data_IF_369913705202
#
_entry.id   IF_369913705202
#
_cell.length_a   1.000
_cell.length_b   1.000
_cell.length_c   1.000
_cell.angle_alpha   90.00
_cell.angle_beta   90.00
_cell.angle_gamma   90.00
#
_symmetry.space_group_name_H-M   'P 1'
#
loop_
_entity.id
_entity.type
_entity.pdbx_description
1 polymer ?
#
# COMPACT_ATOMS: atom_id res chain seq x y z
N UNK A 1 30.59 8.64 33.19
CA UNK A 1 29.61 9.30 32.61
C UNK A 1 28.53 8.58 32.17
N UNK A 2 27.85 8.20 33.22
CA UNK A 2 26.62 7.26 33.04
C UNK A 2 25.47 8.28 32.21
N UNK A 3 25.28 8.00 31.33
CA UNK A 3 24.42 8.93 30.43
C UNK A 3 22.65 7.99 30.66
N UNK A 4 21.89 8.74 31.93
CA UNK A 4 20.39 8.15 31.99
C UNK A 4 19.57 8.22 30.67
N UNK A 5 18.85 6.77 30.46
CA UNK A 5 18.05 7.18 29.11
C UNK A 5 16.58 7.43 29.87
N UNK A 6 16.29 8.38 29.69
CA UNK A 6 15.16 8.78 29.94
C UNK A 6 13.71 8.01 29.24
N UNK A 7 12.77 7.82 30.05
CA UNK A 7 11.20 7.10 29.68
C UNK A 7 11.37 7.14 28.41
N UNK A 8 11.42 8.31 27.33
CA UNK A 8 10.53 8.34 26.19
C UNK A 8 11.76 7.59 25.38
N UNK A 9 12.48 6.54 25.28
CA UNK A 9 13.45 6.22 24.24
C UNK A 9 12.97 4.90 23.47
N UNK A 10 11.45 4.42 23.95
CA UNK A 10 10.56 4.28 22.86
C UNK A 10 10.90 4.23 21.51
N UNK A 11 11.42 3.06 20.64
CA UNK A 11 11.75 3.45 19.31
C UNK A 11 10.43 3.76 18.44
N UNK A 12 8.89 3.08 18.50
CA UNK A 12 8.09 2.96 18.41
C UNK A 12 7.05 4.71 18.29
N UNK A 13 7.55 5.49 19.33
CA UNK A 13 7.16 6.38 19.39
C UNK A 13 7.80 7.95 18.93
N UNK A 14 8.99 7.64 18.68
CA UNK A 14 9.62 8.74 17.55
C UNK A 14 9.36 9.05 16.56
N UNK A 15 8.92 8.22 15.76
CA UNK A 15 8.45 8.53 14.19
C UNK A 15 6.77 9.38 14.15
N UNK A 16 6.15 9.17 15.50
CA UNK A 16 4.63 9.73 15.84
C UNK A 16 5.16 11.21 16.05
N UNK A 17 6.03 11.29 16.84
CA UNK A 17 6.56 13.10 17.28
C UNK A 17 7.54 13.53 15.63
N UNK A 18 7.99 12.95 14.61
CA UNK A 18 8.03 13.08 13.60
C UNK A 18 7.41 13.79 12.58
N UNK A 19 5.93 12.92 12.53
CA UNK A 19 4.63 13.26 11.74
C UNK A 19 4.54 14.44 12.62
N UNK A 20 3.57 14.77 13.58
CA UNK A 20 3.58 16.00 14.27
C UNK A 20 4.87 17.23 13.72
N UNK A 21 5.92 16.71 13.87
CA UNK A 21 6.46 18.23 13.47
C UNK A 21 6.55 18.33 12.43
N UNK A 22 6.20 17.78 11.23
CA UNK A 22 6.19 18.03 9.76
C UNK A 22 4.66 18.48 8.86
N UNK A 23 3.88 18.37 10.22
CA UNK A 23 2.73 18.60 10.06
C UNK A 23 2.17 21.05 10.42
N UNK A 24 3.18 20.76 10.84
CA UNK A 24 3.37 22.35 12.14
C UNK A 24 4.27 23.52 11.13
N UNK A 25 4.28 23.38 9.53
CA UNK A 25 4.52 24.70 8.99
C UNK A 25 3.85 24.73 7.40
N UNK A 26 3.02 25.87 7.32
CA UNK A 26 2.77 26.57 6.36
C UNK A 26 1.48 27.02 5.98
N UNK A 27 1.16 28.15 6.08
CA UNK A 27 -0.30 28.45 5.82
C UNK A 27 0.24 29.40 4.68
N UNK A 28 -0.45 28.90 3.37
CA UNK A 28 -0.74 29.36 1.82
C UNK A 28 -2.01 29.66 1.50
N UNK A 29 -2.10 30.74 0.63
CA UNK A 29 -3.04 31.21 0.44
C UNK A 29 -4.25 30.94 -0.65
N UNK A 30 -5.53 30.99 -0.58
CA UNK A 30 -6.46 30.59 -1.51
C UNK A 30 -6.47 31.38 -3.18
N UNK A 31 -6.64 30.70 -4.17
CA UNK A 31 -7.04 31.06 -5.08
C UNK A 31 -8.06 30.14 -5.72
N UNK A 32 -9.27 30.63 -6.14
CA UNK A 32 -10.23 29.62 -6.77
C UNK A 32 -10.17 29.75 -8.24
N UNK A 33 -10.91 29.06 -9.19
CA UNK A 33 -11.17 29.07 -10.43
C UNK A 33 -12.22 27.47 -10.46
N UNK A 34 -12.99 27.65 -11.32
CA UNK A 34 -14.06 26.63 -11.69
C UNK A 34 -14.40 25.28 -12.17
N UNK A 35 -15.05 24.83 -11.89
CA UNK A 35 -15.37 23.67 -12.27
C UNK A 35 -15.91 23.52 -13.73
N UNK A 36 -15.67 22.42 -14.28
CA UNK A 36 -15.99 21.01 -15.48
C UNK A 36 -16.59 20.26 -14.92
N UNK A 37 -17.88 20.17 -15.30
CA UNK A 37 -18.43 18.81 -15.16
C UNK A 37 -18.14 17.45 -15.91
N UNK A 38 -17.86 16.71 -15.63
CA UNK A 38 -17.79 15.12 -16.20
C UNK A 38 -18.38 14.16 -15.67
N UNK A 39 -19.28 13.14 -15.95
CA UNK A 39 -20.73 12.26 -15.63
C UNK A 39 -19.99 11.47 -14.46
N UNK A 40 -20.94 11.44 -13.69
CA UNK A 40 -20.65 10.00 -12.68
C UNK A 40 -20.98 9.12 -12.97
N UNK A 41 -20.28 7.96 -12.38
CA UNK A 41 -20.38 6.39 -13.21
C UNK A 41 -21.79 5.85 -11.84
N UNK A 42 -22.39 4.99 -12.54
CA UNK A 42 -23.58 4.22 -11.71
C UNK A 42 -24.04 4.45 -10.11
N UNK A 43 -24.35 4.63 -9.73
CA UNK A 43 -25.52 4.29 -8.06
C UNK A 43 -25.10 2.84 -7.83
N UNK A 44 -23.74 2.75 -6.99
CA UNK A 44 -23.55 1.89 -6.52
C UNK A 44 -24.42 2.11 -4.79
N UNK A 45 -25.00 0.50 -5.07
CA UNK A 45 -25.97 0.45 -4.14
C UNK A 45 -25.44 1.04 -2.58
N UNK A 46 -25.90 1.91 -1.91
CA UNK A 46 -25.73 2.21 -0.37
C UNK A 46 -25.80 1.02 0.32
N UNK A 47 -25.72 0.36 1.27
CA UNK A 47 -26.47 -0.42 2.31
C UNK A 47 -27.55 0.39 2.83
N UNK A 48 -28.70 -0.72 3.23
CA UNK A 48 -29.72 -0.03 4.07
C UNK A 48 -28.63 0.19 5.60
N UNK A 49 -29.56 1.18 6.38
CA UNK A 49 -29.39 1.58 7.93
C UNK A 49 -29.73 0.40 8.71
N UNK A 50 -29.93 -0.75 8.28
CA UNK A 50 -30.57 -1.57 9.41
C UNK A 50 -29.75 -2.93 9.16
N UNK A 51 -29.03 -2.94 7.94
CA UNK A 51 -27.99 -4.58 7.67
C UNK A 51 -27.01 -4.58 8.69
N UNK A 52 -26.94 -5.80 9.43
CA UNK A 52 -25.64 -6.11 9.95
C UNK A 52 -24.27 -5.62 9.42
N UNK A 53 -23.27 -5.37 10.19
CA UNK A 53 -22.35 -4.51 9.61
C UNK A 53 -21.46 -6.01 8.86
N UNK A 54 -21.29 -6.10 7.57
CA UNK A 54 -20.28 -6.21 6.72
C UNK A 54 -18.92 -6.64 7.34
N UNK A 55 -18.49 -7.78 8.00
CA UNK A 55 -16.68 -7.66 8.52
C UNK A 55 -15.62 -7.42 7.19
N UNK A 56 -16.44 -7.47 5.64
CA UNK A 56 -15.25 -7.40 5.05
C UNK A 56 -14.82 -5.99 4.89
N UNK A 57 -13.58 -5.85 4.75
CA UNK A 57 -13.19 -4.56 4.51
C UNK A 57 -13.13 -3.67 2.98
N UNK A 58 -13.51 -2.19 3.34
CA UNK A 58 -13.82 -1.55 1.98
C UNK A 58 -12.29 -1.57 1.14
N UNK A 59 -12.20 -1.89 0.14
CA UNK A 59 -11.05 -2.25 -1.17
C UNK A 59 -10.33 -0.59 -1.58
N UNK A 60 -9.50 -0.54 -1.54
CA UNK A 60 -8.88 0.88 -2.43
C UNK A 60 -8.29 0.47 -3.93
N UNK A 61 -8.47 1.19 -4.72
CA UNK A 61 -7.68 1.52 -6.27
C UNK A 61 -6.74 1.73 -5.82
N UNK A 62 -5.76 1.56 -7.42
CA UNK A 62 -4.46 2.37 -7.34
C UNK A 62 -4.69 3.67 -8.03
N UNK A 63 -4.75 4.68 -7.55
CA UNK A 63 -4.98 5.74 -8.21
C UNK A 63 -3.31 6.65 -9.01
N UNK A 64 -3.76 7.75 -9.63
CA UNK A 64 -2.67 8.62 -9.85
C UNK A 64 -2.65 9.99 -9.21
N UNK A 65 -1.30 9.88 -8.79
CA UNK A 65 -0.61 10.69 -7.58
C UNK A 65 -1.57 12.87 -8.53
N UNK A 66 -1.26 12.71 -9.57
CA UNK A 66 -1.77 13.92 -10.88
C UNK A 66 -2.79 14.02 -10.90
N UNK A 67 -4.07 13.46 -10.91
CA UNK A 67 -5.09 12.98 -10.43
C UNK A 67 -6.11 13.59 -9.03
N UNK A 68 -5.27 13.24 -8.30
CA UNK A 68 -5.68 13.61 -7.01
C UNK A 68 -5.26 14.94 -6.45
N UNK A 69 -4.14 15.52 -6.90
CA UNK A 69 -3.39 16.71 -6.60
C UNK A 69 -4.60 18.10 -7.16
N UNK A 70 -5.14 17.44 -8.22
CA UNK A 70 -6.11 18.70 -9.30
C UNK A 70 -7.54 18.55 -8.05
N UNK A 71 -7.67 18.03 -7.09
CA UNK A 71 -8.74 17.55 -5.94
C UNK A 71 -8.68 17.64 -4.52
N UNK A 72 -7.32 18.56 -4.17
CA UNK A 72 -6.49 18.01 -3.06
C UNK A 72 -7.49 18.24 -2.09
N UNK A 73 -8.43 19.58 -2.10
CA UNK A 73 -8.91 19.24 -0.99
C UNK A 73 -10.36 18.65 -0.59
N UNK A 74 -10.79 18.09 -1.44
CA UNK A 74 -11.71 16.77 -1.14
C UNK A 74 -11.34 15.48 -0.66
N UNK A 75 -9.60 15.62 -0.39
CA UNK A 75 -8.99 14.30 -0.02
C UNK A 75 -8.29 14.40 1.30
N UNK A 76 -8.60 13.46 2.30
CA UNK A 76 -7.95 13.30 2.86
C UNK A 76 -6.78 12.51 3.07
N UNK A 77 -5.40 12.02 3.17
CA UNK A 77 -4.30 11.59 3.43
C UNK A 77 -3.90 10.94 4.40
N UNK A 78 -3.85 9.33 4.55
CA UNK A 78 -3.47 8.77 5.76
C UNK A 78 -1.98 8.26 5.02
N UNK A 79 -0.99 7.15 6.05
CA UNK A 79 -0.11 6.97 5.94
C UNK A 79 -0.42 5.33 5.55
N UNK A 80 -0.21 4.99 3.62
CA UNK A 80 0.08 3.33 3.81
C UNK A 80 0.59 2.59 4.54
N UNK A 81 0.17 1.91 5.65
CA UNK A 81 0.37 0.78 6.39
C UNK A 81 0.70 -0.66 5.49
N UNK A 82 2.04 -1.29 5.89
CA UNK A 82 2.12 -2.79 5.33
C UNK A 82 1.84 -3.74 6.25
N UNK A 83 0.87 -4.24 5.97
CA UNK A 83 0.48 -4.97 7.34
C UNK A 83 -0.43 -6.19 7.25
N UNK A 84 -0.89 -6.34 7.71
CA UNK A 84 -2.60 -7.21 7.71
C UNK A 84 -3.60 -6.69 8.42
N UNK A 85 -4.48 -6.37 7.49
CA UNK A 85 -5.89 -5.80 7.56
C UNK A 85 -6.83 -6.25 8.01
N UNK A 86 -7.57 -5.56 9.04
CA UNK A 86 -7.86 -6.17 10.11
C UNK A 86 -9.51 -5.52 10.67
N UNK A 87 -10.54 -6.54 10.25
CA UNK A 87 -11.77 -5.88 10.82
C UNK A 87 -12.01 -6.31 12.61
N UNK A 88 -11.44 -5.36 13.62
CA UNK A 88 -12.15 -5.56 14.67
C UNK A 88 -13.27 -5.47 15.47
N UNK A 89 -14.28 -6.35 16.10
CA UNK A 89 -15.11 -6.16 16.81
C UNK A 89 -14.65 -6.10 18.34
N UNK A 90 -15.60 -5.10 18.94
CA UNK A 90 -14.75 -4.76 20.21
C UNK A 90 -16.22 -4.27 21.29
N UNK A 91 -16.17 -5.35 22.37
CA UNK A 91 -17.15 -5.37 23.54
C UNK A 91 -16.08 -4.15 24.42
N UNK A 92 -16.57 -3.50 25.19
CA UNK A 92 -15.30 -2.06 25.71
C UNK A 92 -15.67 -3.02 26.97
N UNK A 93 -14.42 -2.36 27.39
CA UNK A 93 -13.93 -2.87 29.14
C UNK A 93 -14.88 -2.47 30.05
N UNK A 94 -15.37 -2.80 31.25
CA UNK A 94 -15.84 -2.07 32.25
C UNK A 94 -15.18 -2.37 33.68
N UNK A 95 -15.82 -1.83 34.38
CA UNK A 95 -15.07 -2.16 36.11
C UNK A 95 -15.24 -3.43 36.34
N UNK A 96 -16.53 -4.33 35.91
CA UNK A 96 -16.76 -5.51 36.34
C UNK A 96 -16.63 -7.18 34.87
N UNK A 97 -15.94 -6.09 33.85
CA UNK A 97 -16.31 -6.90 32.58
C UNK A 97 -14.84 -6.72 31.88
N UNK A 98 -13.61 -7.56 31.76
CA UNK A 98 -12.70 -7.24 30.51
C UNK A 98 -13.04 -7.01 29.46
N UNK A 99 -14.25 -6.85 29.15
CA UNK A 99 -14.66 -6.85 27.99
C UNK A 99 -14.31 -8.22 26.87
N UNK A 100 -14.17 -7.96 25.33
CA UNK A 100 -13.35 -8.79 24.36
C UNK A 100 -13.66 -8.18 22.95
N UNK A 101 -12.19 -8.74 22.57
CA UNK A 101 -11.96 -8.63 20.82
C UNK A 101 -12.12 -9.45 19.99
N UNK A 102 -12.53 -9.34 19.03
CA UNK A 102 -12.08 -10.67 17.41
C UNK A 102 -11.60 -9.76 16.91
N UNK A 103 -10.79 -10.32 15.84
CA UNK A 103 -9.80 -9.68 15.04
C UNK A 103 -10.15 -10.87 13.60
N UNK A 104 -10.98 -10.08 12.68
CA UNK A 104 -11.36 -10.69 11.69
C UNK A 104 -10.31 -10.36 10.21
N UNK A 105 -9.58 -11.38 9.71
CA UNK A 105 -8.36 -10.61 8.52
C UNK A 105 -9.41 -10.73 7.52
N UNK A 106 -9.01 -9.81 6.39
CA UNK A 106 -9.35 -9.32 4.90
C UNK A 106 -10.19 -10.71 4.54
N UNK A 107 -9.48 -11.84 4.69
CA UNK A 107 -10.02 -13.48 4.10
C UNK A 107 -10.82 -14.06 4.82
N UNK A 108 -11.51 -13.60 5.64
CA UNK A 108 -12.28 -13.66 6.79
C UNK A 108 -12.21 -14.91 7.72
N UNK A 109 -10.72 -14.61 8.08
CA UNK A 109 -10.42 -15.84 8.85
C UNK A 109 -9.77 -14.74 10.64
N UNK A 110 -10.90 -15.54 11.36
CA UNK A 110 -10.36 -15.35 12.65
C UNK A 110 -8.47 -15.47 13.56
N UNK A 111 -8.37 -14.36 13.68
CA UNK A 111 -6.58 -14.20 13.67
C UNK A 111 -6.42 -13.63 15.10
N UNK A 112 -7.48 -13.74 16.11
CA UNK A 112 -6.96 -13.09 17.13
C UNK A 112 -6.54 -13.89 18.33
N UNK A 113 -6.40 -15.02 18.41
CA UNK A 113 -5.34 -15.91 19.15
C UNK A 113 -3.92 -15.89 18.46
N UNK A 114 -3.73 -15.50 17.36
CA UNK A 114 -2.46 -15.04 16.61
C UNK A 114 -1.69 -13.25 17.66
N UNK A 115 -2.93 -12.60 17.83
CA UNK A 115 -2.05 -11.39 18.40
C UNK A 115 -3.01 -11.27 19.43
N UNK A 116 -2.70 -12.44 20.60
CA UNK A 116 -3.42 -11.78 21.91
C UNK A 116 -2.73 -10.42 22.77
N UNK A 117 -2.01 -9.41 21.92
CA UNK A 117 -1.54 -8.19 22.48
C UNK A 117 -2.15 -7.36 22.05
N UNK A 118 -3.33 -7.37 21.20
CA UNK A 118 -4.39 -6.58 20.38
C UNK A 118 -5.56 -7.00 21.10
N UNK A 119 -5.65 -7.62 21.95
CA UNK A 119 -7.25 -7.59 22.79
C UNK A 119 -7.15 -6.56 23.88
N UNK A 120 -5.95 -6.10 24.23
CA UNK A 120 -6.01 -4.25 24.50
C UNK A 120 -7.12 -3.42 24.36
N UNK A 121 -7.23 -3.58 23.06
CA UNK A 121 -8.16 -2.68 22.19
C UNK A 121 -9.36 -2.81 23.04
N UNK A 122 -10.13 -3.39 23.81
CA UNK A 122 -11.56 -3.22 24.74
C UNK A 122 -10.97 -2.52 26.07
N UNK A 123 -9.90 -2.09 26.02
CA UNK A 123 -9.80 -1.23 27.17
C UNK A 123 -9.29 0.20 26.93
N UNK A 124 -9.38 0.14 25.52
CA UNK A 124 -8.52 1.15 24.82
C UNK A 124 -10.02 2.25 24.00
N UNK A 125 -11.19 1.51 24.37
CA UNK A 125 -12.51 2.17 23.72
C UNK A 125 -13.40 2.27 24.45
N UNK A 126 -14.55 3.60 24.53
CA UNK A 126 -15.54 3.68 25.67
C UNK A 126 -16.69 3.19 25.26
N UNK A 127 -16.63 2.68 24.02
CA UNK A 127 -18.19 2.24 23.39
C UNK A 127 -17.78 0.52 22.82
N UNK A 128 -18.72 0.19 22.91
CA UNK A 128 -18.87 -1.42 21.78
C UNK A 128 -18.93 -0.96 20.30
N UNK A 129 -18.08 -1.38 19.71
CA UNK A 129 -17.71 -0.94 18.40
C UNK A 129 -16.89 -2.00 17.45
N UNK A 130 -17.26 -1.56 16.02
CA UNK A 130 -16.03 -2.47 15.18
C UNK A 130 -15.60 -1.46 14.55
N UNK A 131 -14.73 -1.54 14.25
CA UNK A 131 -13.17 -0.90 13.50
C UNK A 131 -12.68 -1.19 12.84
N UNK A 132 -11.81 -0.39 11.67
CA UNK A 132 -11.27 -1.16 10.66
C UNK A 132 -9.41 -0.69 10.72
N UNK A 133 -8.49 -1.36 10.43
CA UNK A 133 -7.27 -1.15 10.79
C UNK A 133 -5.96 -2.23 9.97
N UNK A 134 -4.73 -1.89 10.26
CA UNK A 134 -3.64 -2.53 9.81
C UNK A 134 -3.05 -2.87 11.14
N UNK A 135 -2.80 -4.38 10.82
CA UNK A 135 -1.68 -4.34 12.11
C UNK A 135 -0.44 -4.99 11.92
N UNK A 136 0.55 -3.83 12.18
CA UNK A 136 2.19 -3.80 11.15
C UNK A 136 3.32 -4.43 12.61
N UNK A 137 4.02 -4.67 12.17
CA UNK A 137 5.52 -4.74 13.04
C UNK A 137 6.54 -3.48 12.96
N UNK A 138 7.74 -3.48 13.73
CA UNK A 138 8.44 -2.19 13.57
C UNK A 138 10.03 -3.20 13.61
N UNK A 139 10.29 -2.52 12.45
CA UNK A 139 11.79 -3.61 12.53
C UNK A 139 12.91 -2.48 13.53
N UNK A 140 14.40 -3.00 13.68
CA UNK A 140 14.89 -2.19 14.31
C UNK A 140 15.00 -0.89 14.32
N UNK A 141 14.84 0.20 13.12
CA UNK A 141 14.89 1.64 12.87
C UNK A 141 13.62 2.09 13.32
N UNK A 142 12.88 1.41 14.08
CA UNK A 142 11.60 1.96 14.18
C UNK A 142 9.67 2.41 13.36
N UNK A 143 10.75 2.13 11.72
CA UNK A 143 10.29 2.12 10.38
C UNK A 143 9.20 0.61 10.48
N UNK A 144 8.05 0.51 9.94
CA UNK A 144 7.25 -0.75 9.75
C UNK A 144 7.55 -1.72 9.02
N UNK A 145 7.77 -2.71 8.77
CA UNK A 145 8.39 -3.63 8.45
C UNK A 145 7.91 -4.69 8.21
N UNK A 146 7.05 -5.53 7.34
CA UNK A 146 6.29 -6.46 6.53
C UNK A 146 6.88 -7.79 6.91
N UNK A 147 8.33 -7.84 6.64
CA UNK A 147 8.86 -9.24 7.00
C UNK A 147 9.03 -9.41 8.38
N UNK A 148 8.88 -8.53 9.55
CA UNK A 148 8.70 -8.80 10.78
C UNK A 148 7.60 -9.63 11.07
N UNK A 149 6.50 -9.06 10.59
CA UNK A 149 5.45 -9.54 10.75
C UNK A 149 4.94 -10.41 9.86
N UNK A 150 5.46 -10.86 9.31
CA UNK A 150 5.28 -12.27 8.52
C UNK A 150 5.76 -13.12 9.44
N UNK A 151 7.08 -13.24 10.74
CA UNK A 151 7.21 -14.34 11.41
C UNK A 151 6.24 -14.37 12.74
N UNK A 152 5.29 -13.37 12.81
CA UNK A 152 3.74 -14.02 13.46
C UNK A 152 2.72 -14.46 12.87
N UNK A 153 2.41 -14.18 11.29
CA UNK A 153 1.58 -14.58 10.57
C UNK A 153 1.57 -16.18 10.47
N UNK A 154 0.71 -16.73 11.06
CA UNK A 154 0.21 -18.16 10.33
C UNK A 154 0.40 -19.02 11.89
N UNK A 155 0.65 -18.42 12.83
CA UNK A 155 1.42 -18.94 14.35
C UNK A 155 0.05 -19.27 14.96
N UNK A 156 -0.45 -20.96 15.74
CA UNK A 156 -1.56 -21.35 15.91
C UNK A 156 -1.08 -21.66 17.31
N UNK A 157 0.18 -22.07 17.19
CA UNK A 157 0.81 -22.94 18.46
C UNK A 157 0.34 -21.82 19.57
N UNK A 158 0.21 -21.72 21.08
CA UNK A 158 0.29 -21.01 22.04
C UNK A 158 1.61 -20.98 22.18
N UNK A 159 2.62 -21.44 22.89
CA UNK A 159 3.80 -21.45 22.96
C UNK A 159 4.40 -20.78 22.06
N UNK A 160 4.19 -20.52 20.49
CA UNK A 160 5.32 -20.23 19.03
C UNK A 160 4.92 -18.72 19.17
N UNK A 161 3.28 -18.30 19.76
CA UNK A 161 2.95 -17.28 20.08
C UNK A 161 3.23 -16.60 21.37
N UNK A 162 3.52 -16.98 22.29
CA UNK A 162 4.25 -16.78 23.32
C UNK A 162 5.52 -16.14 23.15
N UNK A 163 6.38 -16.88 22.43
CA UNK A 163 7.38 -16.79 21.87
C UNK A 163 8.13 -15.66 21.14
N UNK A 164 7.11 -15.13 19.98
CA UNK A 164 7.60 -14.42 19.17
C UNK A 164 6.66 -13.07 19.24
N UNK A 165 5.55 -13.21 20.37
CA UNK A 165 5.33 -11.72 21.17
C UNK A 165 5.89 -11.27 21.68
N UNK A 166 7.05 -11.66 22.29
CA UNK A 166 8.03 -11.10 22.99
C UNK A 166 9.51 -10.15 22.46
N UNK A 167 9.34 -10.93 21.03
CA UNK A 167 10.73 -10.82 19.96
C UNK A 167 9.84 -10.03 18.93
N UNK A 168 9.01 -9.98 18.28
CA UNK A 168 8.08 -9.33 17.41
C UNK A 168 6.57 -8.88 17.89
N UNK A 169 6.70 -7.82 18.98
CA UNK A 169 5.43 -7.00 19.19
C UNK A 169 4.68 -6.49 17.88
N UNK A 170 3.63 -6.60 17.89
CA UNK A 170 2.43 -6.37 16.69
C UNK A 170 1.61 -5.07 17.17
N UNK A 171 1.46 -3.79 16.62
CA UNK A 171 0.61 -2.46 16.75
C UNK A 171 -0.31 -2.40 15.73
N UNK A 172 -1.85 -2.09 16.69
CA UNK A 172 -2.92 -2.09 15.50
C UNK A 172 -2.97 -0.76 15.10
N UNK A 173 -2.84 -0.24 13.89
CA UNK A 173 -3.13 1.42 13.90
C UNK A 173 -4.66 1.04 12.87
N UNK A 174 -5.46 1.71 14.02
CA UNK A 174 -6.95 2.39 13.80
C UNK A 174 -6.97 3.52 12.94
N UNK A 175 -7.75 3.16 11.41
CA UNK A 175 -8.12 4.02 10.83
C UNK A 175 -9.65 4.36 10.45
N UNK A 176 -10.11 3.77 10.76
CA UNK A 176 -11.94 4.03 10.53
C UNK A 176 -12.77 3.60 11.54
N UNK A 177 -14.02 3.53 11.98
CA UNK A 177 -14.82 3.03 12.43
C UNK A 177 -16.16 2.97 12.20
N UNK A 178 -16.87 1.66 11.71
CA UNK A 178 -17.85 1.33 11.07
C UNK A 178 -19.28 0.90 12.07
N UNK A 179 -19.29 0.71 13.31
CA UNK A 179 -20.30 0.97 14.06
C UNK A 179 -19.93 1.36 15.81
N UNK A 180 -20.89 1.87 15.95
CA UNK A 180 -20.57 2.62 17.78
C UNK A 180 -22.10 1.77 18.14
N UNK A 181 -22.08 1.62 19.42
CA UNK A 181 -23.13 0.79 20.06
C UNK A 181 -24.03 0.46 19.28
N UNK A 182 -23.76 -0.56 18.25
CA UNK A 182 -24.87 -0.88 17.81
C UNK A 182 -25.51 0.01 16.48
N UNK A 183 -25.15 1.00 16.21
CA UNK A 183 -25.10 2.15 15.02
C UNK A 183 -24.00 1.89 14.21
N UNK A 184 -24.96 2.03 12.95
CA UNK A 184 -24.11 1.40 11.63
C UNK A 184 -23.25 2.76 11.00
N UNK A 185 -22.48 2.60 10.96
CA UNK A 185 -21.68 4.51 10.32
C UNK A 185 -21.36 4.38 9.22
N UNK A 186 -21.45 3.15 8.43
CA UNK A 186 -21.22 2.82 7.08
C UNK A 186 -21.56 3.69 5.95
N UNK A 187 -23.11 4.40 6.14
CA UNK A 187 -23.53 5.98 5.60
C UNK A 187 -22.90 7.18 5.60
N UNK A 188 -22.28 6.93 6.92
CA UNK A 188 -21.36 8.72 7.52
C UNK A 188 -20.60 8.34 6.47
N UNK A 189 -20.22 9.70 6.21
CA UNK A 189 -19.38 10.66 5.61
C UNK A 189 -17.87 10.15 6.07
N UNK A 190 -16.27 9.54 5.22
CA UNK A 190 -15.62 9.39 5.95
C UNK A 190 -14.83 10.40 7.03
N UNK A 191 -14.77 11.57 6.81
CA UNK A 191 -14.71 12.50 7.64
C UNK A 191 -15.77 12.65 8.84
N UNK A 192 -16.42 12.60 9.09
CA UNK A 192 -17.59 12.04 10.20
C UNK A 192 -16.90 11.11 11.09
N UNK A 193 -16.93 9.93 10.33
CA UNK A 193 -16.32 8.74 11.05
C UNK A 193 -15.09 8.45 11.51
N UNK A 194 -14.03 9.59 11.08
CA UNK A 194 -12.89 9.87 11.66
C UNK A 194 -12.90 10.85 12.91
N UNK A 195 -13.65 11.60 12.72
CA UNK A 195 -13.98 12.24 14.31
C UNK A 195 -15.04 11.46 15.05
N UNK A 196 -15.95 10.59 15.01
CA UNK A 196 -16.25 9.70 15.53
C UNK A 196 -14.96 8.33 16.24
N UNK A 197 -14.38 8.28 15.58
CA UNK A 197 -13.08 7.09 15.97
C UNK A 197 -12.04 7.80 17.03
N UNK A 198 -11.94 9.07 16.94
CA UNK A 198 -10.93 9.70 17.61
C UNK A 198 -11.82 9.65 19.06
N UNK A 199 -13.05 10.13 19.28
CA UNK A 199 -13.68 10.17 20.49
C UNK A 199 -14.06 9.05 21.05
N UNK A 200 -14.12 7.85 20.25
CA UNK A 200 -14.22 6.23 20.84
C UNK A 200 -13.00 5.42 21.00
N UNK A 201 -12.13 5.58 20.33
CA UNK A 201 -11.04 5.15 20.58
C UNK A 201 -9.95 5.93 20.93
N UNK A 202 -9.54 5.28 22.27
CA UNK A 202 -7.87 6.26 22.75
C UNK A 202 -6.47 5.25 22.15
N UNK A 203 -5.11 5.99 22.22
CA UNK A 203 -4.04 4.72 22.09
C UNK A 203 -4.05 4.34 23.32
N UNK A 204 -3.09 3.13 22.88
CA UNK A 204 -2.54 2.19 24.09
C UNK A 204 -1.35 1.71 24.00
N UNK A 205 -0.72 0.96 24.89
CA UNK A 205 0.38 -0.03 24.45
C UNK A 205 0.63 -0.24 23.04
N UNK A 206 -0.20 -1.27 22.29
CA UNK A 206 0.01 -1.74 20.85
C UNK A 206 -0.77 -0.80 19.83
N UNK A 207 -2.05 0.11 20.18
CA UNK A 207 -2.94 0.47 19.83
C UNK A 207 -2.81 1.97 19.52
N UNK A 208 -2.68 1.98 17.91
CA UNK A 208 -2.63 3.53 17.57
C UNK A 208 -3.78 4.17 17.13
N UNK A 209 -4.31 5.41 16.88
CA UNK A 209 -4.75 6.02 16.11
C UNK A 209 -4.58 7.24 15.35
N UNK A 210 -3.45 6.88 14.24
CA UNK A 210 -3.11 7.54 13.36
C UNK A 210 -3.51 9.06 12.51
N UNK A 211 -3.11 9.89 12.68
CA UNK A 211 -4.34 11.45 12.43
C UNK A 211 -4.11 11.07 10.48
N UNK A 212 -4.89 11.35 9.60
CA UNK A 212 -4.74 12.26 8.66
C UNK A 212 -3.59 13.16 8.74
N UNK A 213 -2.89 13.09 7.70
CA UNK A 213 -1.46 14.10 7.54
C UNK A 213 -2.18 15.66 7.28
N UNK A 214 -2.11 16.83 7.97
CA UNK A 214 -2.37 17.83 7.81
C UNK A 214 -1.55 18.70 6.69
N UNK A 215 -1.91 18.71 5.52
CA UNK A 215 -0.83 19.30 4.42
C UNK A 215 -0.97 18.82 2.82
N UNK A 216 -0.37 19.07 2.41
CA UNK A 216 -0.54 18.53 0.79
C UNK A 216 -0.01 17.35 0.70
N UNK A 217 -0.44 16.78 -0.85
CA UNK A 217 -0.34 15.30 -1.14
C UNK A 217 0.92 15.52 -0.95
N UNK A 218 1.72 16.44 -1.85
CA UNK A 218 3.46 16.12 -1.84
C UNK A 218 4.41 16.40 -0.55
N UNK A 219 3.63 16.95 0.46
CA UNK A 219 4.18 16.82 1.61
C UNK A 219 4.34 15.21 2.24
N UNK A 220 2.51 14.25 2.35
CA UNK A 220 2.11 13.26 2.75
C UNK A 220 3.04 12.01 2.14
N UNK A 221 3.19 12.76 0.51
CA UNK A 221 4.20 11.40 -0.22
C UNK A 221 5.47 11.60 0.26
N UNK A 222 5.96 12.83 0.38
CA UNK A 222 7.26 13.22 1.30
C UNK A 222 7.88 12.44 2.23
N UNK A 223 7.04 12.92 3.26
CA UNK A 223 6.85 12.21 4.80
C UNK A 223 6.84 10.48 4.73
N UNK A 224 5.98 9.69 4.17
CA UNK A 224 5.88 8.30 3.74
C UNK A 224 6.98 8.03 3.22
N UNK A 225 7.74 8.52 2.55
CA UNK A 225 9.16 7.98 1.65
C UNK A 225 10.21 8.33 2.80
N UNK A 226 9.95 9.25 3.48
CA UNK A 226 10.96 9.59 4.76
C UNK A 226 10.99 8.48 5.84
N UNK A 227 9.55 7.90 5.79
CA UNK A 227 9.20 6.75 7.23
C UNK A 227 9.35 5.37 6.25
N UNK A 228 9.50 5.28 5.06
CA UNK A 228 10.00 4.35 4.44
C UNK A 228 8.76 3.48 3.96
N UNK A 229 7.22 3.67 4.32
CA UNK A 229 6.55 3.22 3.92
C UNK A 229 6.17 3.27 2.49
N UNK A 230 4.96 2.30 2.34
CA UNK A 230 4.73 1.98 0.68
C UNK A 230 4.40 3.27 -0.20
N UNK A 231 3.59 4.10 0.80
CA UNK A 231 3.23 5.23 -0.09
C UNK A 231 1.87 5.94 0.54
N UNK A 232 0.72 6.74 0.25
CA UNK A 232 0.09 7.12 1.33
C UNK A 232 -1.55 6.50 0.49
N UNK A 233 -2.35 6.92 1.43
CA UNK A 233 -3.94 6.55 1.28
C UNK A 233 -4.68 7.92 0.80
N UNK A 234 -5.40 8.02 -0.41
CA UNK A 234 -5.93 9.13 -0.04
C UNK A 234 -7.50 8.43 -0.21
N UNK A 235 -8.50 9.32 0.71
CA UNK A 235 -9.72 8.73 1.19
C UNK A 235 -10.60 10.46 1.24
N UNK A 236 -11.48 9.95 0.28
CA UNK A 236 -11.98 11.14 0.03
C UNK A 236 -13.18 11.49 1.28
N UNK A 237 -13.06 12.88 1.18
CA UNK A 237 -13.72 13.33 2.71
C UNK A 237 -14.91 13.03 2.92
N UNK A 238 -16.37 12.90 1.82
CA UNK A 238 -17.33 12.49 1.42
C UNK A 238 -18.04 11.78 1.51
N UNK A 239 -16.93 10.50 1.26
CA UNK A 239 -17.08 9.08 1.02
C UNK A 239 -17.82 8.39 2.34
N UNK A 240 -18.74 7.53 1.71
CA UNK A 240 -19.77 6.38 2.50
C UNK A 240 -18.43 5.29 2.53
N UNK A 241 -18.39 4.09 3.53
CA UNK A 241 -18.21 3.19 3.42
C UNK A 241 -18.76 1.83 3.28
N UNK A 242 -18.14 1.10 1.77
CA UNK A 242 -18.57 0.54 0.69
C UNK A 242 -18.23 -0.89 1.27
N UNK A 243 -18.49 -1.54 2.55
CA UNK A 243 -18.11 -3.16 3.02
C UNK A 243 -17.70 -4.11 1.48
N UNK A 244 -16.65 -5.22 1.51
CA UNK A 244 -16.49 -5.73 0.79
C UNK A 244 -15.87 -5.44 -0.89
N UNK A 245 -16.55 -3.54 -1.32
CA UNK A 245 -16.33 -3.81 -2.49
C UNK A 245 -15.08 -2.52 -2.55
N UNK A 246 -14.42 -2.52 -4.11
CA UNK A 246 -13.19 -1.66 -4.37
C UNK A 246 -13.64 -0.55 -4.99
N UNK A 247 -13.75 0.92 -4.36
CA UNK A 247 -14.08 1.80 -5.28
C UNK A 247 -12.60 2.60 -5.31
N UNK A 248 -13.19 3.89 -6.23
CA UNK A 248 -12.59 5.07 -6.74
C UNK A 248 -12.30 5.97 -5.21
N UNK A 249 -13.04 5.91 -4.35
CA UNK A 249 -13.03 7.12 -3.04
C UNK A 249 -12.32 7.07 -2.07
N UNK A 250 -11.29 5.46 -2.01
CA UNK A 250 -10.40 5.06 -2.05
C UNK A 250 -9.15 5.15 -2.66
N UNK A 251 -7.98 5.57 -2.70
CA UNK A 251 -6.84 5.68 -3.74
C UNK A 251 -5.72 5.08 -2.84
N UNK A 252 -4.87 4.34 -3.30
CA UNK A 252 -3.33 3.87 -2.54
C UNK A 252 -2.34 4.82 -4.18
N UNK A 253 -1.91 5.57 -3.74
CA UNK A 253 -0.58 6.19 -3.91
C UNK A 253 0.79 5.48 -3.34
N UNK A 254 1.01 4.96 -4.33
CA UNK A 254 2.51 4.10 -3.91
C UNK A 254 3.16 5.02 -4.86
N UNK A 255 4.80 5.18 -3.63
CA UNK A 255 6.34 5.53 -4.52
C UNK A 255 6.38 4.71 -5.61
N UNK A 256 6.47 3.93 -5.56
CA UNK A 256 6.60 2.43 -6.93
C UNK A 256 5.62 1.92 -6.81
N UNK A 257 4.76 1.94 -8.28
CA UNK A 257 4.15 0.47 -9.06
C UNK A 257 5.20 -0.88 -9.21
N UNK A 258 4.64 -2.30 -8.63
CA UNK A 258 5.51 -3.22 -9.49
C UNK A 258 4.39 -3.72 -10.66
N UNK A 259 4.98 -4.17 -11.93
CA UNK A 259 4.14 -5.01 -12.83
C UNK A 259 5.11 -5.96 -13.74
N UNK A 260 3.86 -7.28 -13.79
CA UNK A 260 4.59 -8.00 -15.18
C UNK A 260 4.52 -7.85 -16.46
N UNK A 261 6.15 -7.61 -16.69
CA UNK A 261 6.29 -7.19 -18.19
C UNK A 261 6.72 -8.66 -19.04
N UNK A 262 6.78 -8.61 -20.16
CA UNK A 262 7.50 -9.72 -21.53
C UNK A 262 8.76 -8.78 -22.10
N UNK A 263 9.79 -9.49 -21.79
CA UNK A 263 10.97 -9.14 -22.28
C UNK A 263 10.90 -9.40 -23.93
N UNK A 264 10.95 -8.56 -24.61
CA UNK A 264 10.80 -8.53 -26.72
C UNK A 264 12.26 -7.96 -26.84
N UNK A 265 13.47 -7.69 -26.17
CA UNK A 265 14.10 -7.32 -26.85
C UNK A 265 15.16 -6.77 -25.38
N UNK A 266 16.82 -6.38 -26.22
CA UNK A 266 17.88 -5.82 -25.13
C UNK A 266 18.74 -5.08 -26.28
N UNK A 267 19.26 -4.26 -25.42
CA UNK A 267 20.35 -3.35 -26.06
C UNK A 267 21.67 -3.76 -25.58
N UNK A 268 22.63 -3.32 -25.91
CA UNK A 268 24.20 -3.35 -25.82
C UNK A 268 24.62 -2.80 -24.29
N UNK A 269 25.13 -2.85 -23.27
CA UNK A 269 25.95 -1.95 -22.60
C UNK A 269 26.88 -1.61 -22.97
N UNK A 270 27.32 -0.71 -22.39
CA UNK A 270 28.57 0.60 -22.44
C UNK A 270 29.52 0.49 -21.16
N UNK A 271 30.76 0.87 -21.78
CA UNK A 271 31.53 0.69 -20.36
C UNK A 271 31.72 -0.70 -19.22
N UNK A 272 31.28 -0.41 -17.95
CA UNK A 272 31.30 -1.46 -17.48
C UNK A 272 30.56 -2.83 -17.80
N UNK A 273 29.55 -2.66 -18.73
CA UNK A 273 28.69 -3.60 -19.09
C UNK A 273 28.47 -4.03 -20.48
N UNK A 274 30.24 -3.86 -21.03
CA UNK A 274 30.51 -4.47 -22.27
C UNK A 274 29.83 -5.60 -22.53
N UNK A 275 29.66 -6.65 -23.37
CA UNK A 275 29.43 -7.41 -23.38
C UNK A 275 28.32 -8.72 -23.07
N UNK A 276 27.67 -8.00 -22.23
CA UNK A 276 26.32 -8.02 -21.60
C UNK A 276 25.30 -6.89 -22.26
N UNK A 277 24.13 -6.86 -21.54
CA UNK A 277 23.22 -5.90 -21.79
C UNK A 277 23.32 -4.50 -20.92
N UNK A 278 22.57 -3.45 -21.76
CA UNK A 278 22.61 -1.81 -21.19
C UNK A 278 21.26 -1.92 -20.45
N UNK A 279 20.03 -2.36 -21.45
CA UNK A 279 18.99 -2.48 -20.95
C UNK A 279 18.06 -3.10 -21.50
N UNK A 280 16.93 -3.57 -21.11
CA UNK A 280 16.15 -4.60 -21.25
C UNK A 280 14.75 -3.62 -22.58
N UNK A 281 14.01 -4.32 -23.19
CA UNK A 281 13.22 -3.66 -23.80
C UNK A 281 11.65 -4.77 -23.49
N UNK A 282 10.82 -4.11 -23.00
CA UNK A 282 9.48 -4.54 -22.27
C UNK A 282 8.29 -4.39 -22.92
N UNK A 283 7.28 -5.17 -22.60
CA UNK A 283 5.66 -4.96 -23.77
C UNK A 283 4.82 -5.93 -22.74
N UNK A 284 3.92 -5.65 -22.96
CA UNK A 284 2.95 -6.03 -22.58
C UNK A 284 1.43 -6.58 -23.60
N UNK A 285 0.86 -7.86 -23.04
CA UNK A 285 -0.06 -8.17 -24.27
C UNK A 285 -1.61 -6.97 -24.00
N UNK A 286 -2.17 -6.82 -25.21
CA UNK A 286 -3.29 -5.98 -25.29
C UNK A 286 -4.58 -7.03 -26.14
N UNK A 287 -6.05 -6.42 -26.52
CA UNK A 287 -6.37 -7.19 -26.97
C UNK A 287 -6.29 -6.94 -28.65
N UNK A 288 -5.62 -5.65 -28.83
CA UNK A 288 -4.60 -5.31 -30.42
C UNK A 288 -3.31 -6.00 -30.52
N UNK A 289 -2.93 -6.91 -29.91
CA UNK A 289 -1.33 -7.26 -29.52
C UNK A 289 -0.31 -6.70 -28.83
N UNK A 290 0.77 -7.08 -29.04
CA UNK A 290 1.92 -6.30 -28.14
C UNK A 290 1.88 -5.04 -28.17
N UNK A 291 2.09 -4.39 -26.25
CA UNK A 291 2.06 -3.12 -26.38
C UNK A 291 3.51 -2.50 -25.71
N UNK A 292 4.65 -2.09 -26.49
CA UNK A 292 5.75 -1.85 -25.91
C UNK A 292 5.61 -0.95 -24.91
N UNK A 293 6.38 -1.23 -23.75
CA UNK A 293 6.28 -0.51 -22.58
C UNK A 293 7.54 0.69 -22.42
N UNK A 294 8.44 0.10 -22.64
CA UNK A 294 9.85 0.97 -22.87
C UNK A 294 10.85 0.26 -22.49
N UNK A 295 11.85 0.90 -21.43
CA UNK A 295 13.27 0.32 -21.31
C UNK A 295 13.61 -0.03 -19.82
N UNK A 296 14.17 -0.83 -19.29
CA UNK A 296 14.62 -1.25 -18.05
C UNK A 296 15.99 -1.30 -17.92
N UNK A 297 16.75 -0.13 -17.52
CA UNK A 297 18.18 -0.04 -17.66
C UNK A 297 19.00 -0.27 -16.03
N UNK A 298 18.23 -0.29 -15.24
CA UNK A 298 18.71 -0.70 -13.65
C UNK A 298 18.42 -1.77 -12.81
N UNK A 299 18.79 -2.14 -11.84
CA UNK A 299 18.51 -3.09 -10.55
C UNK A 299 18.74 -4.67 -11.14
N UNK A 300 19.88 -4.20 -11.76
CA UNK A 300 20.54 -5.95 -12.09
C UNK A 300 21.52 -5.76 -11.83
N UNK A 301 21.71 -7.23 -11.20
CA UNK A 301 23.67 -7.47 -10.41
C UNK A 301 23.93 -8.06 -11.70
N UNK A 302 25.30 -8.38 -11.10
CA UNK A 302 26.22 -9.14 -12.08
C UNK A 302 26.09 -10.47 -12.76
N UNK A 303 25.13 -11.42 -11.56
CA UNK A 303 25.29 -12.70 -12.04
C UNK A 303 23.46 -12.76 -12.64
N UNK A 304 22.55 -11.84 -12.39
CA UNK A 304 21.50 -12.02 -13.47
C UNK A 304 21.82 -11.26 -14.76
N UNK A 305 22.97 -10.33 -14.97
CA UNK A 305 23.30 -9.89 -16.06
C UNK A 305 23.45 -11.41 -17.32
N UNK A 306 23.96 -11.86 -16.72
CA UNK A 306 24.89 -13.19 -17.58
C UNK A 306 24.23 -13.94 -17.71
N UNK A 307 23.08 -14.12 -16.78
CA UNK A 307 22.44 -15.68 -17.06
C UNK A 307 20.85 -15.13 -17.55
N UNK A 308 20.54 -13.87 -17.19
CA UNK A 308 19.35 -13.31 -18.34
C UNK A 308 19.87 -13.17 -19.69
N UNK A 309 21.10 -13.06 -20.24
CA UNK A 309 21.54 -12.91 -21.81
C UNK A 309 21.78 -14.16 -22.35
N UNK A 310 22.21 -15.54 -20.94
CA UNK A 310 21.86 -16.63 -21.68
C UNK A 310 20.56 -17.02 -21.98
N UNK A 311 19.91 -16.85 -21.67
CA UNK A 311 17.86 -17.18 -21.64
C UNK A 311 17.76 -16.15 -22.79
N UNK A 312 18.38 -15.11 -22.65
CA UNK A 312 17.63 -14.33 -23.49
C UNK A 312 17.77 -14.82 -25.79
N UNK A 313 19.68 -15.18 -25.82
CA UNK A 313 20.10 -15.62 -26.88
C UNK A 313 19.31 -16.78 -27.01
N UNK A 314 18.89 -17.40 -26.26
CA UNK A 314 18.32 -19.14 -26.60
C UNK A 314 17.02 -18.56 -27.18
N UNK A 315 16.49 -17.44 -27.32
CA UNK A 315 15.16 -17.55 -27.51
C UNK A 315 15.51 -15.92 -28.75
N UNK A 316 16.01 -15.60 -29.46
CA UNK A 316 17.06 -14.83 -30.10
C UNK A 316 16.01 -14.71 -31.39
N UNK A 317 15.63 -13.37 -32.06
CA UNK A 317 14.85 -13.54 -33.43
C UNK A 317 15.32 -12.33 -34.16
N UNK A 318 14.95 -12.37 -35.40
CA UNK A 318 15.27 -11.08 -36.33
C UNK A 318 14.46 -10.10 -36.63
N UNK A 319 13.11 -10.10 -36.01
CA UNK A 319 12.30 -9.15 -36.10
C UNK A 319 11.88 -8.38 -34.76
N UNK A 320 11.44 -7.41 -34.91
CA UNK A 320 10.51 -6.59 -33.25
C UNK A 320 9.29 -7.75 -33.31
N UNK A 321 8.99 -8.34 -31.91
CA UNK A 321 8.16 -8.93 -32.32
C UNK A 321 6.43 -8.05 -31.65
N UNK A 322 7.39 -6.66 -31.25
CA UNK A 322 6.42 -5.21 -31.06
C UNK A 322 6.49 -4.21 -31.78
N UNK A 323 5.97 -3.19 -32.17
CA UNK A 323 6.28 -1.82 -32.99
C UNK A 323 6.53 -1.02 -31.41
N UNK A 324 8.17 -0.92 -31.80
CA UNK A 324 8.85 0.04 -30.97
C UNK A 324 9.29 1.25 -31.83
N UNK A 325 9.38 2.36 -30.99
CA UNK A 325 10.12 3.57 -31.56
C UNK A 325 11.35 4.00 -32.37
N UNK A 326 11.27 4.56 -33.55
CA UNK A 326 12.37 3.81 -34.44
C UNK A 326 14.19 4.73 -33.93
N UNK A 327 14.08 5.35 -32.48
CA UNK A 327 14.98 5.72 -31.65
C UNK A 327 15.58 4.44 -30.93
N UNK A 328 14.75 3.88 -30.63
CA UNK A 328 14.92 2.27 -29.57
C UNK A 328 15.11 1.56 -30.55
N UNK A 329 14.71 1.12 -31.51
CA UNK A 329 15.65 0.14 -32.49
C UNK A 329 16.68 0.15 -32.97
N UNK A 330 17.61 1.05 -32.85
CA UNK A 330 18.96 1.06 -33.08
C UNK A 330 19.78 0.39 -31.86
N UNK A 331 20.34 -0.95 -32.29
CA UNK A 331 21.39 -1.48 -31.98
C UNK A 331 20.34 -2.29 -30.85
N UNK A 332 19.31 -2.82 -31.43
CA UNK A 332 18.38 -3.86 -30.49
C UNK A 332 18.68 -5.02 -31.29
N UNK A 333 18.74 -5.83 -30.09
CA UNK A 333 18.30 -7.71 -30.55
C UNK A 333 16.93 -7.58 -29.50
N UNK A 334 16.65 -8.12 -30.48
CA UNK A 334 14.85 -8.96 -30.96
C UNK A 334 14.94 -10.40 -29.97
N UNK A 335 14.30 -10.27 -28.84
CA UNK A 335 13.69 -11.61 -28.13
C UNK A 335 12.70 -12.33 -28.55
N UNK A 336 12.21 -13.44 -28.53
CA UNK A 336 10.22 -14.06 -28.55
C UNK A 336 10.25 -14.03 -27.39
N UNK A 337 8.81 -13.35 -26.84
CA UNK A 337 8.35 -12.83 -25.53
C UNK A 337 7.86 -14.00 -25.04
N UNK A 338 8.74 -14.60 -24.56
CA UNK A 338 8.28 -15.75 -23.53
C UNK A 338 9.02 -15.43 -21.93
N UNK A 339 9.57 -14.94 -21.88
CA UNK A 339 10.53 -14.42 -20.47
C UNK A 339 9.18 -13.43 -19.86
N UNK A 340 8.67 -13.36 -19.18
CA UNK A 340 7.97 -12.47 -18.05
C UNK A 340 8.76 -12.40 -17.07
N UNK A 341 9.03 -10.80 -16.73
CA UNK A 341 9.83 -10.31 -15.70
C UNK A 341 9.21 -9.48 -14.75
N UNK A 342 8.95 -9.48 -13.58
CA UNK A 342 8.40 -8.43 -12.64
C UNK A 342 9.57 -7.11 -12.44
N UNK A 343 9.00 -5.60 -13.36
CA UNK A 343 9.77 -4.11 -12.92
C UNK A 343 8.87 -3.70 -11.91
N UNK A 344 9.66 -2.85 -10.81
CA UNK A 344 9.38 -1.49 -10.33
C UNK A 344 9.25 -0.03 -11.06
N UNK A 345 8.40 0.31 -11.28
CA UNK A 345 8.18 2.02 -11.58
C UNK A 345 7.41 3.09 -11.27
N UNK A 346 7.49 4.16 -11.46
CA UNK A 346 7.67 5.44 -10.93
C UNK A 346 5.90 5.79 -11.26
N UNK A 347 5.89 5.06 -12.72
CA UNK A 347 4.17 5.89 -13.10
C UNK A 347 3.95 5.37 -14.64
N UNK A 348 3.05 5.48 -15.13
CA UNK A 348 2.88 5.64 -17.01
C UNK A 348 3.23 7.04 -16.61
N UNK A 349 3.73 7.35 -18.04
CA UNK A 349 3.91 8.58 -19.54
C UNK A 349 2.89 8.60 -20.26
N UNK A 350 2.34 9.87 -20.77
CA UNK A 350 1.37 10.04 -21.56
C UNK A 350 0.84 8.88 -22.73
N UNK A 351 2.41 8.60 -23.34
CA UNK A 351 2.41 7.71 -24.17
C UNK A 351 2.19 6.32 -23.65
N UNK A 352 1.68 5.70 -22.14
CA UNK A 352 1.78 4.24 -22.42
C UNK A 352 2.88 3.98 -21.81
N UNK A 353 4.20 4.39 -21.40
CA UNK A 353 5.11 3.92 -20.64
C UNK A 353 5.72 4.05 -19.64
N UNK A 354 6.35 3.06 -19.00
CA UNK A 354 6.76 2.89 -18.01
C UNK A 354 7.78 4.16 -17.55
N UNK A 355 7.92 4.93 -16.41
CA UNK A 355 8.26 5.98 -15.69
C UNK A 355 9.37 5.02 -14.74
N UNK A 356 10.65 5.41 -14.86
CA UNK A 356 12.15 5.02 -13.86
C UNK A 356 11.88 3.37 -13.41
N UNK A 357 11.81 2.04 -14.80
CA UNK A 357 11.36 0.85 -14.76
C UNK A 357 12.87 0.99 -14.13
N UNK A 358 12.80 -0.53 -13.15
CA UNK A 358 13.68 -1.37 -12.00
C UNK A 358 13.32 -2.11 -12.35
N UNK A 359 14.78 -3.15 -12.43
CA UNK A 359 14.13 -4.47 -12.75
C UNK A 359 14.09 -5.23 -11.33
N UNK A 360 13.15 -6.30 -11.04
CA UNK A 360 12.79 -6.78 -10.09
C UNK A 360 13.35 -8.47 -9.90
N UNK A 361 12.63 -9.26 -10.95
CA UNK A 361 13.47 -10.81 -11.31
C UNK A 361 12.51 -11.29 -12.17
N UNK A 362 13.12 -12.46 -13.25
CA UNK A 362 12.35 -13.13 -13.66
C UNK A 362 10.69 -13.75 -12.47
N UNK A 363 10.09 -13.97 -13.63
CA UNK A 363 8.69 -14.73 -13.18
C UNK A 363 8.52 -15.48 -13.64
N UNK A 364 8.76 -16.74 -13.65
CA UNK A 364 8.67 -18.10 -14.60
C UNK A 364 7.98 -18.75 -13.96
N UNK A 365 6.85 -18.10 -13.02
CA UNK A 365 5.45 -18.67 -12.16
C UNK A 365 4.60 -18.20 -12.89
N UNK A 366 4.94 -17.40 -14.29
CA UNK A 366 3.41 -16.23 -14.93
C UNK A 366 3.87 -16.89 -16.18
N UNK A 367 2.39 -16.75 -16.42
CA UNK A 367 2.16 -17.53 -18.38
C UNK A 367 2.46 -16.01 -19.29
N UNK A 368 2.83 -15.84 -19.88
CA UNK A 368 3.46 -14.79 -20.65
C UNK A 368 2.09 -14.34 -21.09
N UNK A 369 0.62 -15.33 -21.55
CA UNK A 369 -0.50 -14.88 -22.21
C UNK A 369 -1.04 -14.12 -21.07
N UNK A 370 -0.90 -13.71 -19.78
CA UNK A 370 -1.53 -13.53 -18.36
C UNK A 370 -0.66 -12.21 -18.33
N UNK A 371 0.08 -11.33 -19.25
CA UNK A 371 0.47 -10.58 -18.73
C UNK A 371 -0.17 -9.06 -19.38
N UNK A 372 -0.68 -8.72 -19.53
CA UNK A 372 -1.90 -8.15 -20.04
C UNK A 372 -1.48 -6.22 -19.65
N UNK A 373 -1.60 -5.45 -20.66
CA UNK A 373 -1.61 -3.82 -19.98
C UNK A 373 -2.35 -3.30 -19.08
#
# INVERSE_FOLDING_TARGET
NTGEHGPNDDPTKNWMIHLKESSAGQDAEKTKEQADEQEQPDDDEVPDRTEPVDHAPMLATIGEIDAVRRHADDWAYEMKWDGVRTIATVQAATDDDPGAVTLISRNDLDITDTYPELVELAQCVSSDCVVDGEIVAFGKGGNPEFSQLQRRMKLTKPSDIEEQQSKTPVYLMVFDVLNVDGESLLRTPYAERRKRLFEVVSEGEHIYVPEAFDGSLDDAMSSSQKLKLEGVMAKKKDSVYMAGKRTRTWLKLKHSMTRDVLIVGWREGNGGRQGTFGSLLVAANSDEGLVYLGRVGTGFDDEQLQSLREEMDKLSRKTPPVKVPVDQRRDAHWVTPRLVAEVEYGGMTRAGRLRHPVWRGLRPDIDPDEVIV
#
